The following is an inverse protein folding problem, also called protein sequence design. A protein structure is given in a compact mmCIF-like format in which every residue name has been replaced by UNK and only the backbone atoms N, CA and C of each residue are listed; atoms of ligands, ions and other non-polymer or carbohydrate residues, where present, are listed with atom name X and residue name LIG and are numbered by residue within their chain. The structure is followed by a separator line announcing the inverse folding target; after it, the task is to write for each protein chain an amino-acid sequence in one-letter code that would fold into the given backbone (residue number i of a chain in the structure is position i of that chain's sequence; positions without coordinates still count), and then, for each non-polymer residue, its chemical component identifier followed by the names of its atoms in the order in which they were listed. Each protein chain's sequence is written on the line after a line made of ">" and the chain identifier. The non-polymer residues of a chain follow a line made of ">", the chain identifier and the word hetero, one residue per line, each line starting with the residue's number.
data_IF_397427205357
#
_entry.id   IF_397427205357
#
_cell.length_a   1.000
_cell.length_b   1.000
_cell.length_c   1.000
_cell.angle_alpha   90.00
_cell.angle_beta   90.00
_cell.angle_gamma   90.00
#
_symmetry.space_group_name_H-M   'P 1'
#
loop_
_entity.id
_entity.type
_entity.pdbx_description
1 polymer ?
#
# COMPACT_ATOMS: atom_id res chain seq x y z
N UNK A 1 17.00 -30.69 31.35
CA UNK A 1 15.46 -29.59 31.61
C UNK A 1 14.85 -29.18 30.93
N UNK A 2 13.81 -29.11 30.21
CA UNK A 2 13.49 -28.37 29.02
C UNK A 2 12.34 -27.05 29.72
N UNK A 3 12.88 -25.91 29.58
CA UNK A 3 12.25 -24.65 29.70
C UNK A 3 10.74 -24.32 29.11
N UNK A 4 9.63 -24.39 29.28
CA UNK A 4 8.54 -24.95 28.65
C UNK A 4 8.18 -22.78 28.95
N UNK A 5 8.71 -21.82 27.98
CA UNK A 5 8.47 -20.75 27.98
C UNK A 5 6.66 -20.50 27.06
N UNK A 6 5.99 -20.27 28.58
CA UNK A 6 4.40 -19.92 28.10
C UNK A 6 4.30 -18.94 27.92
N UNK A 7 3.99 -18.00 26.67
CA UNK A 7 3.38 -16.74 26.40
C UNK A 7 1.88 -16.11 26.79
N UNK A 8 2.02 -15.80 27.37
CA UNK A 8 0.65 -15.11 28.56
C UNK A 8 0.24 -14.07 27.56
N UNK A 9 -0.64 -13.72 26.67
CA UNK A 9 -1.25 -13.21 26.45
C UNK A 9 -1.94 -12.82 27.30
N UNK A 10 -2.40 -11.94 27.97
CA UNK A 10 -3.16 -11.47 28.52
C UNK A 10 -4.92 -11.14 27.79
N UNK A 11 -5.66 -11.29 28.43
CA UNK A 11 -7.16 -10.85 27.83
C UNK A 11 -6.77 -9.76 27.44
N UNK A 12 -7.03 -8.92 26.28
CA UNK A 12 -6.99 -7.57 25.69
C UNK A 12 -8.40 -7.42 26.41
N UNK A 13 -8.95 -6.72 27.15
CA UNK A 13 -10.59 -6.42 27.43
C UNK A 13 -10.26 -5.10 26.86
N UNK A 14 -11.37 -5.30 25.78
CA UNK A 14 -11.75 -4.64 24.65
C UNK A 14 -12.09 -2.52 25.56
N UNK A 15 -12.04 -2.01 24.69
CA UNK A 15 -12.69 -0.79 25.48
C UNK A 15 -13.84 -1.20 25.32
N UNK A 16 -14.52 -0.40 26.73
CA UNK A 16 -16.43 -0.72 26.95
C UNK A 16 -16.92 -0.79 25.71
N UNK A 17 -16.58 0.95 25.30
CA UNK A 17 -17.21 1.43 23.19
C UNK A 17 -17.08 0.26 22.58
N UNK A 18 -15.91 -0.39 22.46
CA UNK A 18 -16.02 -1.75 21.19
C UNK A 18 -16.58 -3.02 21.55
N UNK A 19 -17.10 -3.38 22.59
CA UNK A 19 -17.99 -4.36 23.62
C UNK A 19 -19.49 -3.66 23.18
N UNK A 20 -19.61 -2.45 23.59
CA UNK A 20 -21.28 -1.59 22.92
C UNK A 20 -21.41 -1.46 21.79
N UNK A 21 -20.45 -1.88 20.36
CA UNK A 21 -20.67 -1.78 19.37
C UNK A 21 -21.12 -3.07 19.11
N UNK A 22 -20.19 -4.20 19.49
CA UNK A 22 -20.06 -5.26 19.38
C UNK A 22 -21.70 -5.79 19.63
N UNK A 23 -22.29 -5.80 20.83
CA UNK A 23 -23.43 -5.82 21.42
C UNK A 23 -24.67 -5.28 20.24
N UNK A 24 -24.74 -4.10 19.89
CA UNK A 24 -25.26 -3.46 18.62
C UNK A 24 -25.35 -4.39 17.29
N UNK A 25 -24.19 -4.71 16.87
CA UNK A 25 -24.07 -5.57 15.93
C UNK A 25 -25.10 -6.96 16.25
N UNK A 26 -24.52 -7.42 17.12
CA UNK A 26 -25.56 -9.49 17.37
C UNK A 26 -26.74 -8.53 17.62
N UNK A 27 -27.19 -7.78 18.09
CA UNK A 27 -28.62 -7.28 18.42
C UNK A 27 -29.55 -6.65 17.02
N UNK A 28 -28.12 -5.95 16.11
CA UNK A 28 -29.20 -5.93 15.05
C UNK A 28 -29.06 -6.98 13.80
N UNK A 29 -28.21 -7.74 14.25
CA UNK A 29 -28.03 -9.09 13.08
C UNK A 29 -29.08 -10.44 13.66
N UNK A 30 -29.65 -10.08 14.97
CA UNK A 30 -30.54 -11.44 15.53
C UNK A 30 -32.36 -10.68 14.98
N UNK A 31 -31.92 -9.27 14.72
CA UNK A 31 -33.58 -8.59 14.36
C UNK A 31 -33.84 -8.94 13.09
N UNK A 32 -32.72 -8.49 12.34
CA UNK A 32 -33.13 -8.97 10.98
C UNK A 32 -33.59 -10.34 10.15
N UNK A 33 -32.93 -11.10 11.46
CA UNK A 33 -33.50 -12.83 10.90
C UNK A 33 -35.06 -13.37 11.51
N UNK A 34 -35.37 -11.80 12.08
CA UNK A 34 -37.26 -11.90 12.01
C UNK A 34 -37.86 -11.15 11.35
N UNK A 35 -38.66 -11.22 10.54
CA UNK A 35 -39.29 -10.94 9.01
C UNK A 35 -40.56 -10.70 9.03
N UNK A 36 -40.74 -9.81 9.89
CA UNK A 36 -42.22 -9.62 10.56
C UNK A 36 -42.12 -7.93 10.20
N UNK A 37 -43.18 -7.40 9.70
CA UNK A 37 -43.65 -6.39 8.92
C UNK A 37 -44.57 -5.48 9.93
N UNK A 38 -44.94 -5.75 11.11
CA UNK A 38 -45.54 -5.01 11.88
C UNK A 38 -44.77 -3.90 12.41
N UNK A 39 -45.91 -2.84 11.99
CA UNK A 39 -44.68 -1.48 12.66
C UNK A 39 -43.83 -1.37 13.46
N UNK A 40 -44.40 -1.46 14.58
CA UNK A 40 -43.87 -2.03 15.83
C UNK A 40 -42.03 -2.92 16.05
N UNK A 41 -42.29 -3.74 14.88
CA UNK A 41 -41.05 -4.09 14.48
C UNK A 41 -39.85 -3.88 13.90
N UNK A 42 -40.34 -2.79 12.66
CA UNK A 42 -39.79 -1.86 11.83
C UNK A 42 -39.37 -0.57 12.47
N UNK A 43 -39.92 -0.46 13.70
CA UNK A 43 -39.43 1.00 14.63
C UNK A 43 -38.54 0.40 15.11
N UNK A 44 -38.30 -0.93 16.28
CA UNK A 44 -36.91 -1.52 16.85
C UNK A 44 -35.69 -1.91 15.48
N UNK A 45 -35.77 -2.09 14.68
CA UNK A 45 -35.03 -2.33 13.66
C UNK A 45 -34.27 -0.53 13.53
N UNK A 46 -35.12 0.00 13.34
CA UNK A 46 -34.52 1.43 12.99
C UNK A 46 -34.02 2.01 13.91
N UNK A 47 -34.48 1.88 15.46
CA UNK A 47 -33.66 2.22 16.86
C UNK A 47 -32.48 1.37 16.85
N UNK A 48 -32.39 0.32 16.01
CA UNK A 48 -31.14 -0.83 16.60
C UNK A 48 -30.32 -0.21 15.32
N UNK A 49 -30.48 0.20 14.24
CA UNK A 49 -29.53 1.17 13.27
C UNK A 49 -28.99 2.13 13.72
N UNK A 50 -29.90 2.85 13.90
CA UNK A 50 -29.75 4.42 15.19
C UNK A 50 -28.74 3.92 16.17
N UNK A 51 -28.57 3.29 17.04
CA UNK A 51 -27.88 3.27 17.79
C UNK A 51 -26.66 2.55 17.61
N UNK A 52 -26.81 1.42 16.26
CA UNK A 52 -25.06 1.36 15.70
C UNK A 52 -24.63 2.41 15.48
N UNK A 53 -25.57 3.00 14.43
CA UNK A 53 -24.55 4.93 14.01
C UNK A 53 -24.33 5.47 15.32
N UNK A 54 -24.48 5.48 16.04
CA UNK A 54 -24.21 6.09 17.08
C UNK A 54 -22.33 5.43 18.11
N UNK A 55 -22.96 4.51 18.07
CA UNK A 55 -21.05 3.61 18.33
C UNK A 55 -20.51 3.79 17.28
N UNK A 56 -20.70 3.51 16.11
CA UNK A 56 -19.46 3.82 15.16
C UNK A 56 -19.39 5.15 14.76
N UNK A 57 -19.81 6.35 15.60
CA UNK A 57 -19.75 7.84 15.27
C UNK A 57 -18.65 8.05 16.57
N UNK A 58 -19.52 7.35 17.62
CA UNK A 58 -18.39 7.22 18.79
C UNK A 58 -16.80 6.74 19.28
N UNK A 59 -16.99 5.89 18.29
CA UNK A 59 -15.75 5.60 18.00
C UNK A 59 -14.83 5.49 17.00
N UNK A 60 -15.11 6.28 15.84
CA UNK A 60 -14.64 7.11 14.87
C UNK A 60 -13.61 8.46 15.64
N UNK A 61 -14.94 8.72 16.16
CA UNK A 61 -14.33 9.82 17.37
C UNK A 61 -13.03 9.88 18.44
N UNK A 62 -13.48 8.32 18.74
CA UNK A 62 -11.85 8.25 19.71
C UNK A 62 -10.58 7.98 19.40
N UNK A 63 -9.37 8.84 20.78
CA UNK A 63 -8.34 9.14 19.46
C UNK A 63 -7.19 8.32 19.23
N UNK A 64 -7.73 6.96 20.12
CA UNK A 64 -7.17 5.88 19.29
C UNK A 64 -7.43 5.54 17.61
N UNK A 65 -8.33 5.70 17.63
CA UNK A 65 -9.07 4.84 16.29
C UNK A 65 -8.60 6.31 15.19
N UNK A 66 -8.95 7.51 15.71
CA UNK A 66 -8.26 8.51 15.09
C UNK A 66 -6.71 8.92 14.48
N UNK A 67 -6.17 7.97 15.65
CA UNK A 67 -4.47 8.14 15.64
C UNK A 67 -4.33 6.68 14.23
N UNK A 68 -4.85 5.82 14.18
CA UNK A 68 -4.71 4.29 13.69
C UNK A 68 -4.72 4.86 12.62
N UNK A 69 -6.06 5.67 12.15
CA UNK A 69 -6.44 5.76 10.80
C UNK A 69 -5.64 6.61 10.24
N UNK A 70 -5.24 7.93 10.88
CA UNK A 70 -4.03 8.68 10.46
C UNK A 70 -2.43 8.06 10.23
N UNK A 71 -2.34 7.20 10.72
CA UNK A 71 -1.02 6.42 10.77
C UNK A 71 -0.91 4.86 9.25
N UNK A 72 -2.11 4.65 9.17
CA UNK A 72 -2.92 4.05 8.16
C UNK A 72 -2.68 4.64 6.21
N UNK A 73 -3.18 6.30 6.79
CA UNK A 73 -3.25 7.21 5.60
C UNK A 73 -1.98 7.32 5.27
N UNK A 74 -1.27 8.04 6.38
CA UNK A 74 0.33 8.20 6.03
C UNK A 74 1.36 6.82 5.96
N UNK A 75 1.25 5.57 6.21
CA UNK A 75 1.63 4.64 5.24
C UNK A 75 1.44 4.67 3.96
N UNK A 76 0.00 4.66 3.68
CA UNK A 76 -0.60 4.23 1.89
C UNK A 76 0.30 5.44 1.32
N UNK A 77 0.05 7.05 1.94
CA UNK A 77 1.08 7.87 0.86
C UNK A 77 2.21 7.70 0.97
N UNK A 78 3.03 6.79 1.99
CA UNK A 78 4.50 6.16 2.17
C UNK A 78 4.51 5.84 1.20
N UNK A 79 3.62 4.38 0.58
CA UNK A 79 3.89 3.74 -0.20
C UNK A 79 4.02 4.10 -1.48
N UNK A 80 2.73 5.31 -1.72
CA UNK A 80 2.35 5.47 -2.99
C UNK A 80 4.25 6.34 -3.75
N UNK A 81 4.67 7.40 -2.66
CA UNK A 81 5.59 7.85 -2.93
C UNK A 81 6.85 7.00 -3.10
N UNK A 82 7.16 5.93 -2.40
CA UNK A 82 7.92 4.88 -2.58
C UNK A 82 8.08 4.29 -3.84
N UNK A 83 6.56 4.21 -4.37
CA UNK A 83 6.45 3.63 -5.45
C UNK A 83 7.01 4.38 -7.06
N UNK A 84 6.62 5.96 -6.84
CA UNK A 84 6.68 6.57 -7.87
C UNK A 84 8.51 7.23 -7.92
N UNK A 85 8.91 6.87 -6.33
CA UNK A 85 10.63 6.60 -6.64
C UNK A 85 11.44 5.75 -7.16
N UNK A 86 10.30 4.56 -7.21
CA UNK A 86 11.29 3.40 -7.67
C UNK A 86 11.45 3.22 -9.12
N UNK A 87 9.74 4.02 -9.30
CA UNK A 87 9.53 3.71 -11.42
C UNK A 87 10.92 4.82 -11.57
N UNK A 88 10.62 5.95 -10.74
CA UNK A 88 11.65 7.24 -11.21
C UNK A 88 13.13 6.45 -11.35
N UNK A 89 13.29 5.73 -10.01
CA UNK A 89 14.65 4.91 -10.54
C UNK A 89 14.88 4.02 -11.69
N UNK A 90 14.30 3.06 -12.16
CA UNK A 90 13.97 2.33 -13.26
C UNK A 90 14.52 3.11 -14.62
N UNK A 91 13.37 4.50 -14.85
CA UNK A 91 13.99 5.14 -16.11
C UNK A 91 15.44 5.99 -15.90
N UNK A 92 15.97 6.07 -14.74
CA UNK A 92 17.36 6.42 -14.67
C UNK A 92 18.43 5.45 -14.89
N UNK A 93 17.85 3.94 -14.73
CA UNK A 93 18.61 3.29 -15.25
C UNK A 93 18.40 2.94 -16.66
N UNK A 94 17.40 2.92 -16.87
CA UNK A 94 17.31 2.78 -18.86
C UNK A 94 17.57 4.01 -19.33
N UNK A 95 17.46 5.21 -18.99
CA UNK A 95 18.54 6.39 -19.44
C UNK A 95 19.98 5.97 -19.46
N UNK A 96 20.64 5.50 -18.55
CA UNK A 96 22.29 5.24 -18.56
C UNK A 96 22.55 4.09 -19.66
N UNK A 97 21.61 3.28 -19.62
CA UNK A 97 21.66 2.53 -20.60
C UNK A 97 21.97 2.59 -22.09
N UNK A 98 20.76 2.95 -22.19
CA UNK A 98 20.91 4.49 -23.49
C UNK A 98 22.13 4.98 -23.95
N UNK A 99 22.28 5.96 -22.65
CA UNK A 99 23.74 6.57 -22.20
C UNK A 99 25.17 5.79 -22.61
N UNK A 100 25.53 4.49 -22.14
CA UNK A 100 26.42 3.55 -22.41
C UNK A 100 25.87 3.17 -24.07
N UNK A 101 24.56 2.75 -23.92
CA UNK A 101 24.70 2.16 -25.58
C UNK A 101 25.35 3.42 -26.57
N UNK A 102 24.84 4.48 -26.80
CA UNK A 102 25.62 5.78 -27.44
C UNK A 102 27.00 5.37 -27.63
N UNK A 103 27.81 5.80 -26.19
CA UNK A 103 29.01 5.80 -26.37
C UNK A 103 29.94 4.59 -27.23
N UNK A 104 29.61 3.44 -26.55
CA UNK A 104 29.77 2.13 -27.60
C UNK A 104 29.54 2.23 -28.87
N UNK A 105 28.38 2.79 -29.47
CA UNK A 105 28.63 3.27 -31.26
C UNK A 105 29.32 4.29 -31.18
N UNK A 106 29.61 5.58 -30.61
CA UNK A 106 30.59 6.21 -31.28
C UNK A 106 31.85 5.67 -31.22
N UNK A 107 32.30 4.73 -30.17
CA UNK A 107 33.48 4.26 -30.02
C UNK A 107 33.75 3.42 -31.36
N UNK A 108 32.57 2.71 -31.81
CA UNK A 108 32.73 1.59 -32.83
C UNK A 108 32.97 2.73 -34.20
N UNK A 109 31.77 3.60 -34.26
CA UNK A 109 32.48 4.10 -35.55
C UNK A 109 33.65 5.19 -35.70
N UNK A 110 34.65 5.53 -34.38
CA UNK A 110 35.67 5.76 -34.01
C UNK A 110 36.44 5.27 -34.51
N UNK A 111 36.55 3.87 -34.37
CA UNK A 111 37.55 2.81 -34.85
C UNK A 111 37.66 2.35 -36.11
N UNK A 112 35.97 2.65 -37.14
CA UNK A 112 36.13 2.26 -38.32
C UNK A 112 36.77 3.52 -38.78
N UNK A 113 36.68 4.49 -38.55
CA UNK A 113 36.78 5.94 -38.91
C UNK A 113 38.63 6.03 -39.21
N UNK A 114 39.30 5.37 -37.93
CA UNK A 114 40.40 5.37 -37.88
C UNK A 114 41.36 3.89 -38.83
N UNK A 115 40.66 2.81 -38.96
CA UNK A 115 40.94 1.90 -40.04
C UNK A 115 41.00 2.41 -41.26
N UNK A 116 39.64 3.00 -42.07
CA UNK A 116 39.59 4.05 -42.89
C UNK A 116 40.94 4.69 -43.72
N UNK A 117 41.01 5.41 -42.59
CA UNK A 117 42.30 6.63 -43.00
C UNK A 117 43.48 5.67 -42.36
N UNK A 118 43.45 5.10 -42.08
CA UNK A 118 44.98 3.85 -42.53
C UNK A 118 45.20 2.51 -43.33
N UNK A 119 43.96 2.59 -43.83
CA UNK A 119 43.65 2.01 -45.15
C UNK A 119 44.33 3.28 -46.49
N UNK A 120 43.93 3.96 -46.29
CA UNK A 120 44.13 5.38 -47.31
C UNK A 120 45.34 5.24 -47.56
N UNK A 121 46.12 5.77 -46.10
CA UNK A 121 47.58 6.34 -45.70
C UNK A 121 48.47 4.72 -46.20
N UNK A 122 48.01 3.88 -46.46
CA UNK A 122 48.68 2.22 -46.64
C UNK A 122 48.87 2.58 -48.23
N UNK A 123 47.48 2.49 -49.02
CA UNK A 123 47.35 2.52 -50.41
C UNK A 123 48.29 3.79 -50.67
N UNK A 124 47.95 5.17 -50.24
CA UNK A 124 48.90 6.60 -50.83
C UNK A 124 50.33 6.02 -50.89
N UNK A 125 51.24 4.91 -49.57
CA UNK A 125 52.15 4.96 -49.55
C UNK A 125 53.08 4.02 -50.52
N UNK A 126 52.22 3.83 -51.27
CA UNK A 126 52.91 2.86 -52.78
C UNK A 126 53.87 1.69 -52.83
N UNK A 127 54.12 0.93 -51.75
CA UNK A 127 54.16 -0.86 -51.62
C UNK A 127 53.60 -1.42 -52.61
#
# INVERSE_FOLDING_TARGET
>A
MAHHTRSNSLPSNGHPTVEDFEDHLIRLKSSAEVTSLSASCVSKNLESVNNLHESINYLIQLSSMKQGLALEQGRNGTLVLLDGSLRLLDCCGIAKDITALKESVQGLESSLRKLEHNIHAYMASGK
#
